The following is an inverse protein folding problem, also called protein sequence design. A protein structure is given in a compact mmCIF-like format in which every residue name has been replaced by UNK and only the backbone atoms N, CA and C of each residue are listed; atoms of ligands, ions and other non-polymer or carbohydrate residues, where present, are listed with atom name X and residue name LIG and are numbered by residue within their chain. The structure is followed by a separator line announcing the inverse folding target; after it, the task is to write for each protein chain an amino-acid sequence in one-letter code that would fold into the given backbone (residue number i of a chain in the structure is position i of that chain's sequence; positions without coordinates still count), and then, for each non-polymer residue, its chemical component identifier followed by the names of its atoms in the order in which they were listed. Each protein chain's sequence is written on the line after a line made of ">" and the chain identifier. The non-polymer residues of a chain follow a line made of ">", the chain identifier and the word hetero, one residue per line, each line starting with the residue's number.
data_IF_372008349592
#
_entry.id   IF_372008349592
#
_cell.length_a   1.000
_cell.length_b   1.000
_cell.length_c   1.000
_cell.angle_alpha   90.00
_cell.angle_beta   90.00
_cell.angle_gamma   90.00
#
_symmetry.space_group_name_H-M   'P 1'
#
loop_
_entity.id
_entity.type
_entity.pdbx_description
1 polymer ?
#
# COMPACT_ATOMS: atom_id res chain seq x y z
N UNK A 1 -5.54 -3.27 -13.12
CA UNK A 1 -5.95 -4.17 -11.34
C UNK A 1 -4.83 -4.37 -11.26
N UNK A 2 -4.19 -4.53 -10.15
CA UNK A 2 -2.81 -4.73 -9.33
C UNK A 2 -3.23 -5.84 -7.99
N UNK A 3 -2.43 -6.98 -7.98
CA UNK A 3 -2.70 -8.13 -6.75
C UNK A 3 -1.69 -8.33 -6.65
N UNK A 4 -0.84 -8.38 -5.29
CA UNK A 4 0.23 -8.81 -4.79
C UNK A 4 0.85 -8.35 -3.55
N UNK A 5 2.09 -9.12 -2.99
CA UNK A 5 2.42 -8.61 -1.56
C UNK A 5 3.45 -8.51 -1.82
N UNK A 6 4.17 -7.22 -1.29
CA UNK A 6 5.44 -6.70 -1.66
C UNK A 6 6.58 -7.66 -0.74
N UNK A 7 7.56 -7.89 -1.15
CA UNK A 7 9.05 -8.02 -0.79
C UNK A 7 9.58 -7.23 -0.71
N UNK A 8 10.33 -7.25 0.49
CA UNK A 8 11.85 -6.06 0.27
C UNK A 8 12.57 -6.49 1.44
N UNK A 9 13.77 -6.24 0.66
CA UNK A 9 15.23 -6.78 2.03
C UNK A 9 15.77 -5.40 2.50
N UNK A 10 15.34 -3.99 2.19
CA UNK A 10 15.79 -2.96 2.49
C UNK A 10 15.98 -1.71 1.54
N UNK A 11 15.65 -0.35 2.16
CA UNK A 11 15.73 0.41 1.18
C UNK A 11 14.70 1.56 1.66
N UNK A 12 14.40 2.63 0.73
CA UNK A 12 13.10 3.78 1.62
C UNK A 12 12.56 3.88 0.41
N UNK A 13 11.34 2.72 0.70
CA UNK A 13 10.55 2.40 -0.40
C UNK A 13 9.25 2.84 -0.80
N UNK A 14 8.60 3.22 -1.89
CA UNK A 14 7.24 3.84 -1.88
C UNK A 14 6.30 2.80 -2.29
N UNK A 15 5.32 2.78 -1.85
CA UNK A 15 3.67 2.58 -2.59
C UNK A 15 3.39 3.89 -3.65
N UNK A 16 3.70 3.67 -4.74
CA UNK A 16 2.98 5.10 -5.64
C UNK A 16 1.31 4.38 -6.11
N UNK A 17 0.65 4.97 -5.54
CA UNK A 17 -0.97 4.49 -5.89
C UNK A 17 -1.55 5.87 -6.97
N UNK A 18 -0.55 6.83 -7.12
CA UNK A 18 -1.32 8.21 -7.54
C UNK A 18 -2.38 8.36 -8.60
N UNK A 19 -1.71 7.27 -9.37
CA UNK A 19 -2.74 6.80 -10.61
C UNK A 19 -3.62 6.56 -10.68
N UNK A 20 -4.61 6.38 -9.13
CA UNK A 20 -5.87 5.62 -9.60
C UNK A 20 -6.86 7.01 -8.72
N UNK A 21 -8.13 7.05 -8.86
CA UNK A 21 -9.27 7.62 -8.77
C UNK A 21 -10.10 6.90 -7.84
N UNK A 22 -10.14 5.25 -7.55
CA UNK A 22 -10.70 4.96 -6.47
C UNK A 22 -10.57 5.38 -4.96
N UNK A 23 -11.40 5.40 -4.33
CA UNK A 23 -11.01 5.45 -2.51
C UNK A 23 -10.30 4.41 -2.66
N UNK A 24 -9.04 4.72 -2.03
CA UNK A 24 -8.16 3.53 -0.82
C UNK A 24 -8.20 3.81 0.45
N UNK A 25 -7.45 2.38 0.87
CA UNK A 25 -7.30 2.32 2.28
C UNK A 25 -5.41 1.48 1.96
N UNK A 26 -4.79 2.18 2.41
CA UNK A 26 -3.65 2.06 2.00
C UNK A 26 -2.87 1.62 3.62
N UNK A 27 -1.85 0.85 3.73
CA UNK A 27 -1.39 0.02 5.31
C UNK A 27 0.19 -0.28 4.80
N UNK A 28 0.73 0.94 5.49
CA UNK A 28 2.23 0.43 5.55
C UNK A 28 3.12 -0.48 6.46
N UNK A 29 2.23 -1.74 7.35
CA UNK A 29 2.77 -2.25 8.35
C UNK A 29 2.17 -3.72 7.69
N UNK A 30 3.48 -4.10 8.22
CA UNK A 30 4.10 -5.54 7.58
C UNK A 30 2.59 -6.74 8.09
N UNK A 31 2.33 -7.92 7.21
CA UNK A 31 1.27 -8.61 7.14
C UNK A 31 -0.56 -7.86 7.36
N UNK A 32 -0.10 -6.86 7.20
CA UNK A 32 -1.46 -6.00 6.69
C UNK A 32 -2.28 -6.38 5.37
N UNK A 33 -3.47 -6.06 5.21
CA UNK A 33 -3.64 -5.69 3.77
C UNK A 33 -4.29 -4.48 3.43
N UNK A 34 -4.43 -4.02 2.19
CA UNK A 34 -4.81 -2.86 1.54
C UNK A 34 -5.44 -2.61 0.67
N UNK A 35 -6.74 -2.10 0.03
CA UNK A 35 -7.61 -1.62 -0.75
C UNK A 35 -7.10 -0.77 -1.74
N UNK A 36 -6.55 -0.72 -3.18
CA UNK A 36 -6.32 -0.36 -3.86
C UNK A 36 -6.94 -0.49 -4.70
N UNK A 37 -7.15 0.88 -5.78
CA UNK A 37 -7.14 0.75 -7.25
C UNK A 37 -8.73 0.30 -7.78
N UNK A 38 -9.92 0.63 -6.56
CA UNK A 38 -11.01 -0.12 -6.56
C UNK A 38 -11.44 -1.74 -5.86
N UNK A 39 -10.56 -2.37 -5.94
CA UNK A 39 -10.51 -3.84 -5.31
C UNK A 39 -10.19 -3.79 -3.62
N UNK A 40 -10.06 -4.97 -3.48
CA UNK A 40 -10.68 -5.26 -1.96
C UNK A 40 -9.50 -6.05 -1.18
N UNK A 41 -8.48 -6.05 -0.37
CA UNK A 41 -7.81 -6.75 0.22
C UNK A 41 -6.60 -7.43 -0.99
N UNK A 42 -6.43 -6.38 -1.84
CA UNK A 42 -5.40 -6.77 -2.72
C UNK A 42 -4.17 -6.92 -3.02
N UNK A 43 -3.75 -5.52 -2.11
CA UNK A 43 -2.09 -5.55 -1.93
C UNK A 43 -1.56 -5.30 -0.11
N UNK A 44 -0.94 -6.24 0.05
CA UNK A 44 0.02 -6.55 0.85
C UNK A 44 1.82 -6.28 1.25
N UNK A 45 1.81 -6.28 2.66
CA UNK A 45 3.13 -6.46 2.85
C UNK A 45 3.81 -7.69 3.44
N UNK A 46 4.76 -8.49 3.22
CA UNK A 46 5.42 -9.53 3.78
C UNK A 46 5.39 -9.46 4.83
N UNK A 47 5.75 -10.53 6.37
CA UNK A 47 6.16 -10.47 7.39
C UNK A 47 7.89 -10.04 7.17
N UNK A 48 8.24 -9.59 8.15
CA UNK A 48 10.07 -8.51 8.06
C UNK A 48 9.81 -7.71 6.73
N UNK A 49 9.04 -7.19 6.36
CA UNK A 49 9.56 -6.14 5.37
C UNK A 49 8.43 -4.79 5.92
N UNK A 50 9.83 -3.38 5.52
CA UNK A 50 9.23 -2.26 6.19
C UNK A 50 8.62 -1.68 4.58
N UNK A 51 8.32 -1.03 4.66
CA UNK A 51 7.40 0.00 3.44
C UNK A 51 7.52 1.43 4.08
N UNK A 52 7.96 2.66 3.76
CA UNK A 52 8.35 3.96 4.69
C UNK A 52 7.26 4.72 3.98
N UNK A 53 7.19 4.60 2.90
CA UNK A 53 6.55 5.91 2.01
C UNK A 53 4.85 5.20 1.10
N UNK A 54 4.06 5.95 1.55
CA UNK A 54 2.79 5.83 0.80
C UNK A 54 2.35 7.32 -0.07
N UNK A 55 1.69 6.99 -1.32
CA UNK A 55 1.11 8.35 -2.46
C UNK A 55 -0.09 7.51 -2.82
N UNK A 56 -1.27 8.41 -2.33
CA UNK A 56 -2.53 8.04 -2.56
C UNK A 56 -2.96 8.77 -3.83
N UNK A 57 -3.95 7.97 -4.58
CA UNK A 57 -4.58 8.44 -5.71
C UNK A 57 -5.21 10.16 -5.91
N UNK A 58 -6.16 10.49 -6.99
CA UNK A 58 -6.97 11.42 -6.73
C UNK A 58 -8.33 10.98 -5.77
N UNK A 59 -8.48 10.12 -5.41
CA UNK A 59 -9.52 9.33 -4.26
C UNK A 59 -9.48 9.86 -2.90
N UNK A 60 -10.69 9.45 -2.20
CA UNK A 60 -10.88 9.76 -0.28
C UNK A 60 -9.70 8.76 -0.11
N UNK A 61 -8.46 8.50 0.17
CA UNK A 61 -7.56 7.70 0.56
C UNK A 61 -7.54 7.72 2.46
N UNK A 62 -7.57 6.80 2.63
CA UNK A 62 -6.54 6.50 4.02
C UNK A 62 -5.67 5.97 3.99
N UNK A 63 -4.58 6.61 4.72
CA UNK A 63 -3.01 6.12 4.62
C UNK A 63 -2.56 6.02 6.21
N UNK A 64 -2.43 4.78 6.19
CA UNK A 64 -1.80 3.94 7.67
C UNK A 64 -0.36 3.83 7.84
N UNK A 65 0.56 4.80 8.22
CA UNK A 65 1.98 4.74 8.49
C UNK A 65 2.36 3.22 9.69
N UNK A 66 3.56 2.94 9.43
CA UNK A 66 4.06 1.75 10.48
C UNK A 66 5.41 2.92 11.70
N UNK A 67 5.93 1.98 12.22
CA UNK A 67 6.78 2.52 13.26
C UNK A 67 8.37 2.71 12.47
#
# INVERSE_FOLDING_TARGET
>A
KIIFTAWDAGGNDTFDFSGFGQNQRINLNEKAFSDVGGLKGNVSIAAGVTIENAIGGSGNDVLVGNA
#
